data_IF_457474285208
#
_entry.id   IF_457474285208
#
_cell.length_a   1.000
_cell.length_b   1.000
_cell.length_c   1.000
_cell.angle_alpha   90.00
_cell.angle_beta   90.00
_cell.angle_gamma   90.00
#
_symmetry.space_group_name_H-M   'P 1'
#
loop_
_entity.id
_entity.type
_entity.pdbx_description
1 polymer ?
#
# COMPACT_ATOMS: atom_id res chain seq x y z
N UNK A 1 3.02 19.64 6.51
CA UNK A 1 2.30 18.41 6.57
C UNK A 1 2.99 17.79 5.77
N UNK A 2 3.12 16.46 6.69
CA UNK A 2 4.27 15.40 6.19
C UNK A 2 3.83 14.28 5.51
N UNK A 3 4.00 14.13 4.56
CA UNK A 3 3.19 13.48 3.24
C UNK A 3 4.17 12.16 3.67
N UNK A 4 3.42 10.56 2.87
CA UNK A 4 4.05 9.21 3.00
C UNK A 4 3.56 9.06 1.89
N UNK A 5 4.36 8.11 1.17
CA UNK A 5 3.62 7.14 -0.31
C UNK A 5 4.35 5.95 0.55
N UNK A 6 2.76 5.53 0.28
CA UNK A 6 2.68 3.50 0.33
C UNK A 6 2.74 3.34 -1.04
N UNK A 7 4.01 2.18 -1.67
CA UNK A 7 3.81 1.79 -2.97
C UNK A 7 3.43 -0.04 -2.83
N UNK A 8 2.30 -0.39 -3.03
CA UNK A 8 2.37 -1.70 -3.36
C UNK A 8 2.52 -2.21 -4.88
N UNK A 9 3.63 -2.87 -5.26
CA UNK A 9 3.53 -3.19 -6.23
C UNK A 9 2.91 -4.69 -6.36
N UNK A 10 2.19 -5.01 -7.58
CA UNK A 10 1.24 -6.17 -7.41
C UNK A 10 1.46 -6.78 -8.86
N UNK A 11 1.17 -8.15 -8.93
CA UNK A 11 0.82 -8.64 -10.34
C UNK A 11 -0.85 -9.43 -10.31
N UNK A 12 -1.44 -8.13 -11.44
CA UNK A 12 -2.52 -8.42 -11.67
C UNK A 12 -2.97 -9.40 -12.89
N UNK A 13 -3.23 -11.01 -13.17
CA UNK A 13 -3.08 -11.81 -14.21
C UNK A 13 -1.33 -11.73 -14.44
N UNK A 14 -1.23 -10.97 -15.99
CA UNK A 14 0.06 -11.14 -16.49
C UNK A 14 0.94 -9.35 -16.52
N UNK A 15 0.18 -8.82 -15.37
CA UNK A 15 0.86 -7.36 -16.06
C UNK A 15 1.19 -6.98 -14.38
N UNK A 16 2.40 -6.42 -14.49
CA UNK A 16 3.25 -5.77 -12.89
C UNK A 16 2.31 -4.60 -12.89
N UNK A 17 1.76 -3.96 -11.62
CA UNK A 17 1.37 -2.91 -11.77
C UNK A 17 2.25 -2.02 -10.17
N UNK A 18 1.90 -0.88 -9.87
CA UNK A 18 2.31 -0.32 -8.77
C UNK A 18 1.06 0.30 -8.44
N UNK A 19 0.91 0.32 -7.38
CA UNK A 19 -0.71 0.81 -6.52
C UNK A 19 -0.12 2.10 -5.52
N UNK A 20 -0.21 3.08 -5.52
CA UNK A 20 0.21 4.44 -4.96
C UNK A 20 -1.14 4.91 -4.02
N UNK A 21 -0.49 4.94 -2.49
CA UNK A 21 -1.27 5.53 -1.30
C UNK A 21 -0.55 7.06 -0.85
N UNK A 22 -1.48 7.88 -0.94
CA UNK A 22 -0.58 8.67 -0.18
C UNK A 22 -1.05 9.36 1.18
N UNK A 23 -0.19 9.24 2.14
CA UNK A 23 -1.24 9.52 3.77
C UNK A 23 -0.60 11.02 3.77
N UNK A 24 -1.38 11.63 4.46
CA UNK A 24 -0.96 12.93 5.04
C UNK A 24 -1.01 13.35 6.46
N UNK A 25 0.24 13.78 6.88
CA UNK A 25 0.02 13.84 8.53
C UNK A 25 0.55 14.95 9.14
N UNK A 26 -0.05 15.41 10.07
CA UNK A 26 0.49 16.57 11.03
C UNK A 26 1.50 16.28 12.03
N UNK A 27 2.25 15.00 11.81
CA UNK A 27 3.51 14.75 12.54
C UNK A 27 3.93 13.40 12.09
N UNK A 28 5.20 13.18 12.25
CA UNK A 28 5.95 12.02 12.00
C UNK A 28 5.21 10.79 12.72
N UNK A 29 5.05 9.80 11.57
CA UNK A 29 4.72 8.43 12.44
C UNK A 29 5.85 7.22 12.56
N UNK A 30 5.57 6.78 13.46
CA UNK A 30 6.61 5.85 14.09
C UNK A 30 6.68 4.62 12.91
N UNK A 31 7.50 3.44 13.09
CA UNK A 31 7.95 2.49 12.94
C UNK A 31 6.63 1.49 12.69
N UNK A 32 6.36 1.33 13.82
CA UNK A 32 4.82 0.56 14.37
C UNK A 32 4.07 1.21 13.41
N UNK A 33 3.52 2.92 13.39
CA UNK A 33 2.38 3.17 12.66
C UNK A 33 2.65 2.68 11.01
N UNK A 34 3.59 2.87 10.85
CA UNK A 34 4.12 2.81 9.48
C UNK A 34 3.74 1.12 8.62
N UNK A 35 4.12 0.35 9.58
CA UNK A 35 3.92 -0.97 9.59
C UNK A 35 2.97 -1.62 9.64
N UNK A 36 1.98 -0.71 10.45
CA UNK A 36 0.33 -0.83 10.35
C UNK A 36 -0.31 -0.35 9.65
N UNK A 37 0.09 0.38 9.06
CA UNK A 37 -0.31 1.00 7.45
C UNK A 37 -0.35 0.79 6.37
N UNK A 38 0.54 -0.03 6.45
CA UNK A 38 1.56 -0.79 5.29
C UNK A 38 0.41 -2.55 5.13
N UNK A 39 0.51 -3.09 6.88
CA UNK A 39 -0.39 -4.32 6.75
C UNK A 39 -1.94 -3.82 5.97
N UNK A 40 -2.19 -2.76 6.97
CA UNK A 40 -3.80 -2.33 6.20
C UNK A 40 -4.49 -2.51 5.02
N UNK A 41 -3.04 -1.77 4.24
CA UNK A 41 -3.39 -1.55 2.76
C UNK A 41 -2.93 -2.76 1.83
N UNK A 42 -2.52 -3.65 2.07
CA UNK A 42 -2.09 -5.06 1.81
C UNK A 42 -3.79 -5.33 1.75
N UNK A 43 -4.03 -5.87 2.92
CA UNK A 43 -5.64 -6.35 3.07
C UNK A 43 -6.16 -6.07 2.93
N UNK A 44 -6.29 -4.05 2.61
CA UNK A 44 -8.02 -3.56 1.53
C UNK A 44 -7.76 -3.79 0.04
N UNK A 45 -6.78 -4.28 -0.07
CA UNK A 45 -5.93 -4.43 -1.72
C UNK A 45 -6.49 -6.09 -2.28
N UNK A 46 -6.04 -6.84 -1.50
CA UNK A 46 -6.43 -7.99 -1.85
C UNK A 46 -7.65 -8.37 -1.59
N UNK A 47 -8.57 -7.67 -0.30
CA UNK A 47 -9.78 -7.89 -0.02
C UNK A 47 -11.07 -7.61 -1.09
N UNK A 48 -10.28 -6.14 -1.95
CA UNK A 48 -11.26 -5.75 -3.14
C UNK A 48 -10.86 -6.13 -4.12
N UNK A 49 -9.70 -6.44 -4.30
CA UNK A 49 -9.55 -7.00 -5.69
C UNK A 49 -10.35 -9.17 -5.49
N UNK A 50 -10.69 -9.68 -4.53
CA UNK A 50 -11.48 -10.53 -4.40
C UNK A 50 -12.59 -10.77 -4.53
N UNK A 51 -13.24 -9.60 -3.67
CA UNK A 51 -14.58 -8.81 -3.96
C UNK A 51 -15.17 -8.45 -5.51
N UNK A 52 -14.05 -8.23 -6.22
CA UNK A 52 -14.51 -7.87 -7.45
C UNK A 52 -13.87 -9.26 -8.28
N UNK A 53 -13.86 -10.19 -8.15
CA UNK A 53 -13.32 -11.54 -8.77
C UNK A 53 -12.51 -11.63 -9.41
N UNK A 54 -11.28 -11.12 -8.68
CA UNK A 54 -9.93 -11.07 -9.48
C UNK A 54 -9.02 -11.87 -8.62
N UNK A 55 -7.52 -12.24 -8.70
CA UNK A 55 -6.38 -12.54 -8.25
C UNK A 55 -5.68 -11.09 -7.93
N UNK A 56 -5.26 -11.29 -6.90
CA UNK A 56 -4.18 -9.78 -6.69
C UNK A 56 -3.17 -10.72 -6.29
N UNK A 57 -1.88 -11.01 -6.57
CA UNK A 57 -0.92 -11.41 -6.07
C UNK A 57 0.47 -10.10 -5.80
N UNK A 58 0.61 -9.76 -4.40
CA UNK A 58 0.90 -8.52 -3.73
C UNK A 58 2.49 -9.35 -3.71
N UNK A 59 3.41 -8.29 -4.41
CA UNK A 59 5.16 -8.71 -4.44
C UNK A 59 5.93 -7.98 -3.81
N UNK A 60 5.60 -6.47 -3.67
CA UNK A 60 6.50 -5.93 -3.19
C UNK A 60 5.79 -5.16 -2.23
N UNK A 61 5.60 -4.70 -0.86
CA UNK A 61 5.10 -2.93 -0.28
C UNK A 61 5.88 -2.63 0.54
N UNK A 62 6.14 -1.12 0.13
CA UNK A 62 7.04 -0.07 1.23
C UNK A 62 6.11 1.13 1.25
N UNK A 63 6.63 2.40 2.75
CA UNK A 63 5.97 2.94 2.77
C UNK A 63 7.60 4.26 3.00
N UNK A 64 7.77 5.26 2.55
CA UNK A 64 8.13 6.34 2.49
C UNK A 64 8.13 7.79 2.71
N UNK A 65 8.12 8.26 3.21
CA UNK A 65 8.32 9.60 3.77
C UNK A 65 8.62 10.46 2.40
N UNK A 66 7.59 11.23 2.08
CA UNK A 66 7.96 12.03 0.74
C UNK A 66 8.93 13.31 1.22
N UNK A 67 9.80 13.61 0.98
CA UNK A 67 10.52 15.42 1.39
C UNK A 67 10.09 15.80 0.39
#
# INVERSE_FOLDING_TARGET
>A
MIEYLLKLQVKDENKIRIINNHIFRKKHMTDKEMEEKQIEFCKSMSENYEKAGKTLEILEYSMTEVS
#
